data_IF_956067640150
#
_entry.id   IF_956067640150
#
_cell.length_a   1.000
_cell.length_b   1.000
_cell.length_c   1.000
_cell.angle_alpha   90.00
_cell.angle_beta   90.00
_cell.angle_gamma   90.00
#
_symmetry.space_group_name_H-M   'P 1'
#
loop_
_entity.id
_entity.type
_entity.pdbx_description
1 polymer ?
#
# COMPACT_ATOMS: atom_id res chain seq x y z
N UNK A 1 4.43 -12.39 0.46
CA UNK A 1 5.03 -13.05 -0.18
C UNK A 1 4.42 -14.42 0.87
N UNK A 2 4.29 -15.99 0.77
CA UNK A 2 4.25 -17.25 1.51
C UNK A 2 5.22 -17.79 2.22
N UNK A 3 6.88 -16.27 2.34
CA UNK A 3 7.88 -16.31 3.30
C UNK A 3 7.38 -14.93 3.59
N UNK A 4 7.71 -14.91 4.89
CA UNK A 4 7.95 -13.75 5.60
C UNK A 4 9.06 -13.20 4.97
N UNK A 5 9.12 -11.51 4.64
CA UNK A 5 10.52 -11.25 4.69
C UNK A 5 11.48 -11.20 5.88
N UNK A 6 12.93 -11.11 5.54
CA UNK A 6 12.94 -11.76 7.35
C UNK A 6 13.48 -10.86 8.14
N UNK A 7 13.01 -9.68 7.64
CA UNK A 7 12.75 -8.30 8.89
C UNK A 7 11.62 -8.70 10.01
N UNK A 8 10.53 -9.60 9.52
CA UNK A 8 9.07 -9.68 10.04
C UNK A 8 7.85 -9.20 9.40
N UNK A 9 8.03 -8.23 8.81
CA UNK A 9 7.31 -6.98 8.20
C UNK A 9 6.60 -7.84 6.81
N UNK A 10 5.64 -7.91 6.91
CA UNK A 10 4.91 -8.24 5.74
C UNK A 10 3.99 -7.27 4.28
N UNK A 11 4.89 -6.13 5.11
CA UNK A 11 4.12 -4.96 4.19
C UNK A 11 5.21 -4.36 2.90
N UNK A 12 4.88 -4.13 1.79
CA UNK A 12 5.64 -3.86 0.86
C UNK A 12 4.80 -3.18 -0.16
N UNK A 13 6.11 -1.74 -0.11
CA UNK A 13 4.97 -0.75 -1.18
C UNK A 13 5.41 -0.39 -2.20
N UNK A 14 4.90 -0.33 -3.18
CA UNK A 14 4.93 -0.71 -4.64
C UNK A 14 5.90 0.92 -5.17
N UNK A 15 6.78 1.04 -5.50
CA UNK A 15 7.72 2.22 -6.13
C UNK A 15 7.58 2.17 -7.46
N UNK A 16 8.11 1.20 -7.97
CA UNK A 16 8.08 0.98 -9.81
C UNK A 16 6.83 0.31 -10.75
N UNK A 17 6.04 0.44 -11.29
CA UNK A 17 5.22 -0.35 -11.98
C UNK A 17 5.97 -0.61 -13.72
N UNK A 18 5.72 -2.17 -14.36
CA UNK A 18 6.89 -1.89 -15.48
C UNK A 18 7.10 -3.46 -15.84
N UNK A 19 7.69 -3.59 -16.98
CA UNK A 19 7.97 -5.29 -17.05
C UNK A 19 8.91 -6.03 -15.51
N UNK A 20 9.08 -5.06 -14.90
CA UNK A 20 9.93 -5.17 -13.77
C UNK A 20 9.08 -4.61 -12.46
N UNK A 21 8.89 -5.02 -11.44
CA UNK A 21 8.19 -4.49 -10.08
C UNK A 21 8.95 -4.12 -9.29
N UNK A 22 9.52 -2.84 -9.05
CA UNK A 22 10.39 -2.72 -7.84
C UNK A 22 9.59 -2.33 -6.96
N UNK A 23 9.92 -3.14 -6.08
CA UNK A 23 8.83 -3.14 -4.06
C UNK A 23 9.86 -2.89 -3.35
N UNK A 24 9.17 -2.11 -2.20
CA UNK A 24 10.26 -1.93 -0.72
C UNK A 24 9.46 -1.96 0.21
N UNK A 25 10.37 -3.08 1.16
CA UNK A 25 9.34 -3.40 2.45
C UNK A 25 9.39 -2.59 3.27
N UNK A 26 8.56 -1.56 3.58
CA UNK A 26 8.53 -0.58 5.00
C UNK A 26 9.33 -0.90 5.92
N UNK A 27 9.61 -2.15 6.57
CA UNK A 27 10.12 -2.32 7.61
C UNK A 27 11.55 -2.10 7.68
N UNK A 28 12.28 -2.78 6.88
CA UNK A 28 13.52 -2.69 6.87
C UNK A 28 14.21 -1.61 5.26
N UNK A 29 13.74 -0.92 4.83
CA UNK A 29 13.49 -0.10 3.86
C UNK A 29 14.55 -0.48 2.81
N UNK A 30 14.47 -2.06 2.61
CA UNK A 30 15.25 -2.68 1.41
C UNK A 30 14.64 -2.80 0.16
N UNK A 31 14.64 -2.35 -0.91
CA UNK A 31 14.17 -2.73 -2.54
C UNK A 31 14.38 -4.21 -2.92
N UNK A 32 13.55 -4.46 -3.28
CA UNK A 32 13.83 -5.92 -4.63
C UNK A 32 13.23 -5.35 -5.86
N UNK A 33 13.78 -6.34 -6.91
CA UNK A 33 13.23 -5.91 -8.18
C UNK A 33 12.49 -7.45 -8.14
N UNK A 34 11.17 -7.35 -8.33
CA UNK A 34 9.99 -8.51 -8.44
C UNK A 34 9.60 -8.67 -9.96
N UNK A 35 9.40 -9.87 -10.87
CA UNK A 35 9.49 -9.85 -12.17
C UNK A 35 8.02 -10.07 -11.88
N UNK A 36 7.52 -9.11 -12.75
CA UNK A 36 5.50 -9.16 -13.07
C UNK A 36 4.65 -10.64 -12.76
N UNK A 37 5.42 -11.68 -13.50
CA UNK A 37 4.76 -13.08 -13.52
C UNK A 37 4.92 -13.58 -11.84
N UNK A 38 5.67 -13.75 -11.44
CA UNK A 38 6.07 -13.69 -9.90
C UNK A 38 5.25 -12.68 -9.26
N UNK A 39 5.23 -11.62 -9.21
CA UNK A 39 4.60 -10.60 -8.67
C UNK A 39 3.17 -10.67 -8.56
N UNK A 40 2.34 -11.30 -9.60
CA UNK A 40 1.09 -11.48 -10.00
C UNK A 40 0.42 -12.77 -8.98
N UNK A 41 1.99 -13.89 -8.92
CA UNK A 41 1.17 -15.23 -8.38
C UNK A 41 1.48 -14.61 -6.68
N UNK A 42 2.38 -13.77 -6.71
CA UNK A 42 2.43 -13.77 -5.09
C UNK A 42 1.21 -12.83 -4.58
N UNK A 43 0.75 -11.88 -4.91
CA UNK A 43 -0.12 -10.92 -5.01
C UNK A 43 -1.73 -11.74 -3.84
N UNK A 44 -1.53 -11.66 -2.74
CA UNK A 44 -2.67 -12.44 -2.40
C UNK A 44 -3.96 -11.95 -1.88
N UNK A 45 -3.57 -10.64 -1.39
CA UNK A 45 -5.01 -9.70 -1.13
C UNK A 45 -3.83 -8.35 -0.83
N UNK A 46 -4.68 -7.20 -1.96
CA UNK A 46 -4.08 -5.98 -1.44
C UNK A 46 -5.00 -5.41 -0.47
N UNK A 47 -3.66 -4.67 0.84
CA UNK A 47 -4.33 -4.09 1.91
C UNK A 47 -5.14 -2.80 2.12
N UNK A 48 -4.10 -1.92 0.87
CA UNK A 48 -4.56 -0.79 0.62
C UNK A 48 -3.99 -0.64 -0.70
N UNK A 49 -5.54 -0.32 -1.12
CA UNK A 49 -6.21 0.57 -2.17
C UNK A 49 -5.97 1.70 -2.26
N UNK A 50 -4.46 2.43 -3.45
CA UNK A 50 -4.95 3.58 -3.88
C UNK A 50 -6.42 4.48 -4.31
N UNK A 51 -7.05 3.33 -4.94
CA UNK A 51 -8.64 4.06 -5.73
C UNK A 51 -9.87 4.21 -4.46
N UNK A 52 -9.12 3.99 -3.42
CA UNK A 52 -10.77 4.15 -1.78
C UNK A 52 -9.19 5.16 -1.08
N UNK A 53 -9.89 6.72 -1.55
CA UNK A 53 -9.70 7.99 -0.81
C UNK A 53 -11.04 7.59 0.20
N UNK A 54 -10.31 7.56 1.53
CA UNK A 54 -11.07 7.47 2.87
C UNK A 54 -11.35 8.88 2.42
N UNK A 55 -12.34 9.83 1.98
CA UNK A 55 -13.32 10.81 2.32
C UNK A 55 -13.25 11.30 3.72
N UNK A 56 -12.26 11.46 4.08
CA UNK A 56 -11.98 12.09 5.87
C UNK A 56 -13.58 12.66 6.02
N UNK A 57 -14.60 12.05 6.60
CA UNK A 57 -15.70 12.70 7.54
C UNK A 57 -15.27 13.21 8.23
N UNK A 58 -15.07 15.35 8.20
CA UNK A 58 -15.28 15.72 9.33
C UNK A 58 -16.29 16.49 8.98
N UNK A 59 -17.88 15.67 9.84
CA UNK A 59 -18.94 16.37 10.09
C UNK A 59 -18.74 16.76 12.16
N UNK A 60 -18.88 17.83 12.01
CA UNK A 60 -18.87 18.84 12.99
C UNK A 60 -18.45 19.99 12.62
N UNK A 61 -19.23 20.82 13.16
CA UNK A 61 -20.82 21.39 13.35
C UNK A 61 -21.61 22.43 12.88
N UNK A 62 -22.66 22.50 12.51
CA UNK A 62 -23.88 23.26 12.71
C UNK A 62 -23.28 24.97 13.36
N UNK A 63 -23.61 25.90 13.03
CA UNK A 63 -24.82 26.59 12.80
C UNK A 63 -24.98 28.05 12.63
N UNK A 64 -26.22 28.62 11.76
CA UNK A 64 -26.47 30.01 12.06
C UNK A 64 -27.01 30.45 13.47
N UNK A 65 -27.62 31.23 14.05
CA UNK A 65 -27.53 32.62 13.41
C UNK A 65 -27.36 33.92 14.21
N UNK A 66 -27.72 34.93 13.62
CA UNK A 66 -27.43 36.18 14.53
C UNK A 66 -26.37 37.23 14.54
N UNK A 67 -25.66 38.47 13.56
CA UNK A 67 -27.01 39.19 13.64
C UNK A 67 -26.58 39.97 12.30
#
# INVERSE_FOLDING_TARGET
MKKNHPCGSNEMEIIRMGMDIRIKCIGCKHSVLVPRAKFEKNMRKVLRSAALAPENTASDGQSPPGE
#
